data_IF_983620825783
#
_entry.id   IF_983620825783
#
_cell.length_a   1.000
_cell.length_b   1.000
_cell.length_c   1.000
_cell.angle_alpha   90.00
_cell.angle_beta   90.00
_cell.angle_gamma   90.00
#
_symmetry.space_group_name_H-M   'P 1'
#
loop_
_entity.id
_entity.type
_entity.pdbx_description
1 polymer ?
#
# COMPACT_ATOMS: atom_id res chain seq x y z
N UNK A 1 -19.33 0.30 -11.39
CA UNK A 1 -18.63 -0.32 -10.37
C UNK A 1 -19.21 -2.08 -11.33
N UNK A 2 -18.22 -2.47 -11.25
CA UNK A 2 -18.30 -3.97 -11.30
C UNK A 2 -19.62 -4.56 -10.98
N UNK A 3 -19.44 -4.10 -9.38
CA UNK A 3 -20.85 -4.77 -8.76
C UNK A 3 -22.17 -4.16 -8.40
N UNK A 4 -22.60 -3.47 -9.24
CA UNK A 4 -23.18 -2.04 -9.25
C UNK A 4 -23.67 -0.80 -8.08
N UNK A 5 -22.80 -0.80 -7.06
CA UNK A 5 -22.60 -0.10 -5.83
C UNK A 5 -22.48 1.68 -6.60
N UNK A 6 -21.80 1.75 -7.87
CA UNK A 6 -21.33 3.17 -8.12
C UNK A 6 -22.24 4.45 -7.83
N UNK A 7 -23.38 4.20 -6.98
CA UNK A 7 -24.47 5.71 -6.56
C UNK A 7 -23.51 5.45 -4.94
N UNK A 8 -23.67 3.94 -4.37
CA UNK A 8 -22.99 4.10 -2.93
C UNK A 8 -21.55 4.60 -2.79
N UNK A 9 -20.63 5.07 -3.52
CA UNK A 9 -19.19 5.12 -3.85
C UNK A 9 -18.78 6.43 -3.10
N UNK A 10 -19.37 7.27 -3.00
CA UNK A 10 -19.03 8.70 -2.77
C UNK A 10 -19.07 8.32 -1.25
N UNK A 11 -20.75 8.05 -0.40
CA UNK A 11 -21.14 7.86 0.34
C UNK A 11 -20.30 6.63 1.28
N UNK A 12 -20.09 5.36 1.00
CA UNK A 12 -18.62 4.78 1.26
C UNK A 12 -17.79 5.10 2.23
N UNK A 13 -17.06 6.41 0.73
CA UNK A 13 -15.88 7.08 1.07
C UNK A 13 -15.90 7.87 2.39
N UNK A 14 -16.76 8.81 2.00
CA UNK A 14 -17.30 9.96 3.32
C UNK A 14 -17.38 8.98 4.66
N UNK A 15 -17.90 8.06 4.44
CA UNK A 15 -18.23 7.41 5.75
C UNK A 15 -17.06 6.77 6.26
N UNK A 16 -16.40 5.83 5.69
CA UNK A 16 -15.18 5.38 5.93
C UNK A 16 -14.04 6.43 6.46
N UNK A 17 -14.15 7.70 6.46
CA UNK A 17 -12.96 8.39 6.38
C UNK A 17 -13.71 9.40 8.29
N UNK A 18 -15.43 9.10 8.28
CA UNK A 18 -15.95 9.81 9.71
C UNK A 18 -15.46 8.54 10.07
N UNK A 19 -15.52 7.19 10.39
CA UNK A 19 -15.15 6.22 10.85
C UNK A 19 -13.96 6.27 11.59
N UNK A 20 -12.82 6.41 10.65
CA UNK A 20 -11.52 6.54 11.12
C UNK A 20 -11.27 8.05 11.77
N UNK A 21 -12.04 8.81 11.62
CA UNK A 21 -11.64 10.58 12.60
C UNK A 21 -12.38 9.85 14.02
N UNK A 22 -13.26 9.07 13.86
CA UNK A 22 -14.32 8.64 15.34
C UNK A 22 -12.99 8.13 16.05
N UNK A 23 -13.27 6.88 15.49
CA UNK A 23 -12.12 5.82 15.67
C UNK A 23 -10.79 6.70 16.96
N UNK A 24 -9.87 7.81 16.17
CA UNK A 24 -9.10 8.41 16.74
C UNK A 24 -9.58 9.21 17.54
N UNK A 25 -10.71 9.48 17.73
CA UNK A 25 -11.38 10.64 18.76
C UNK A 25 -11.51 9.76 20.13
N UNK A 26 -11.84 8.21 20.14
CA UNK A 26 -12.67 7.58 21.16
C UNK A 26 -11.11 6.99 21.51
N UNK A 27 -10.04 6.54 20.87
CA UNK A 27 -8.79 5.68 21.55
C UNK A 27 -8.06 7.29 22.60
N UNK A 28 -7.25 6.34 23.09
CA UNK A 28 -6.67 6.97 24.10
C UNK A 28 -4.98 7.82 23.17
N UNK A 29 -5.34 7.75 21.85
CA UNK A 29 -4.05 7.83 21.34
C UNK A 29 -4.62 9.49 20.28
N UNK A 30 -3.06 10.08 20.85
CA UNK A 30 -3.13 11.68 20.38
C UNK A 30 -3.34 11.74 19.24
N UNK A 31 -4.58 13.14 18.67
CA UNK A 31 -4.87 13.39 17.64
C UNK A 31 -3.36 13.72 16.82
N UNK A 32 -2.02 14.19 16.76
CA UNK A 32 -1.44 14.41 16.00
C UNK A 32 -0.16 12.98 16.03
N UNK A 33 -0.47 12.12 16.61
CA UNK A 33 0.41 10.96 16.04
C UNK A 33 -0.30 9.79 14.99
N UNK A 34 -1.51 10.05 14.93
CA UNK A 34 -2.47 9.33 14.03
C UNK A 34 -2.54 9.70 12.26
N UNK A 35 -2.19 9.90 11.15
CA UNK A 35 -2.75 10.31 9.91
C UNK A 35 -3.92 9.65 9.47
N UNK A 36 -4.39 10.19 8.76
CA UNK A 36 -5.49 9.20 8.12
C UNK A 36 -5.26 9.02 6.45
N UNK A 37 -4.70 8.23 6.30
CA UNK A 37 -4.67 7.82 4.60
C UNK A 37 -5.75 8.05 3.72
N UNK A 38 -6.02 8.14 2.53
CA UNK A 38 -6.46 7.97 1.77
C UNK A 38 -6.42 6.47 0.99
N UNK A 39 -7.03 6.00 0.26
CA UNK A 39 -6.48 4.72 -0.04
C UNK A 39 -7.28 4.83 -1.39
N UNK A 40 -6.10 4.25 -2.47
CA UNK A 40 -6.32 4.24 -4.01
C UNK A 40 -5.98 3.09 -4.33
N UNK A 41 -6.93 2.05 -4.13
CA UNK A 41 -6.55 0.82 -4.98
C UNK A 41 -6.49 0.45 -6.28
N UNK A 42 -5.95 -0.45 -6.68
CA UNK A 42 -6.49 -0.87 -8.43
C UNK A 42 -8.10 -0.88 -8.49
N UNK A 43 -8.50 0.00 -9.65
CA UNK A 43 -9.57 0.06 -10.15
C UNK A 43 -10.55 -0.60 -10.24
N UNK A 44 -9.91 -2.29 -11.02
CA UNK A 44 -10.75 -3.14 -11.58
C UNK A 44 -9.98 -4.90 -10.44
N UNK A 45 -9.49 -4.84 -10.29
CA UNK A 45 -8.69 -6.12 -9.51
C UNK A 45 -7.60 -5.92 -8.96
N UNK A 46 -7.19 -6.52 -7.68
CA UNK A 46 -5.56 -6.37 -7.38
C UNK A 46 -4.87 -7.82 -8.12
N UNK A 47 -3.61 -7.48 -8.54
CA UNK A 47 -3.00 -8.11 -8.41
C UNK A 47 -2.77 -8.73 -10.31
N UNK A 48 -4.23 -8.19 -11.13
CA UNK A 48 -4.34 -9.14 -12.11
C UNK A 48 -4.51 -7.62 -12.66
N UNK A 49 -2.84 -7.06 -13.55
CA UNK A 49 -2.64 -6.10 -14.61
C UNK A 49 -3.47 -6.44 -15.77
N UNK A 50 -3.28 -7.01 -16.73
CA UNK A 50 -4.53 -7.30 -17.76
C UNK A 50 -5.38 -6.77 -17.36
N UNK A 51 -6.45 -6.67 -16.43
CA UNK A 51 -7.62 -6.30 -16.33
C UNK A 51 -7.69 -4.42 -16.29
N UNK A 52 -6.36 -4.14 -15.60
CA UNK A 52 -6.23 -2.57 -16.13
C UNK A 52 -6.13 -1.91 -17.01
N UNK A 53 -7.12 -0.80 -17.37
CA UNK A 53 -7.76 0.54 -17.64
C UNK A 53 -6.31 0.93 -18.20
N UNK A 54 -6.65 1.74 -19.86
CA UNK A 54 -5.52 2.85 -20.31
C UNK A 54 -5.53 4.00 -19.07
N UNK A 55 -4.44 4.57 -19.16
CA UNK A 55 -4.19 5.88 -18.33
C UNK A 55 -5.33 6.93 -18.38
N UNK A 56 -5.57 7.27 -19.33
CA UNK A 56 -6.62 8.27 -19.45
C UNK A 56 -8.02 7.92 -18.51
N UNK A 57 -8.26 6.94 -18.89
CA UNK A 57 -9.42 6.50 -18.09
C UNK A 57 -9.25 6.23 -16.85
N UNK A 58 -8.76 5.52 -16.29
CA UNK A 58 -7.66 5.77 -15.21
C UNK A 58 -7.60 6.99 -14.57
N UNK A 59 -7.00 7.66 -14.72
CA UNK A 59 -7.22 8.92 -14.29
C UNK A 59 -8.54 9.71 -13.61
N UNK A 60 -8.99 9.87 -14.61
CA UNK A 60 -10.60 10.21 -14.67
C UNK A 60 -11.36 9.32 -13.16
N UNK A 61 -11.04 8.58 -13.04
CA UNK A 61 -11.89 7.59 -12.37
C UNK A 61 -11.15 7.96 -10.88
N UNK A 62 -10.06 7.99 -11.16
CA UNK A 62 -8.60 8.12 -9.73
C UNK A 62 -8.99 9.56 -9.51
N UNK A 63 -9.66 10.17 -10.10
CA UNK A 63 -9.79 12.06 -9.73
C UNK A 63 -10.95 12.16 -9.15
N UNK A 64 -11.99 10.75 -9.31
CA UNK A 64 -13.43 11.36 -8.75
C UNK A 64 -13.00 10.19 -7.22
N UNK A 65 -12.13 9.67 -7.15
CA UNK A 65 -11.90 8.73 -5.81
C UNK A 65 -11.10 9.51 -5.20
N UNK A 66 -10.09 10.98 -5.62
CA UNK A 66 -9.54 11.38 -5.02
C UNK A 66 -10.19 12.84 -4.28
N UNK A 67 -11.76 13.01 -5.70
CA UNK A 67 -12.56 14.26 -4.85
C UNK A 67 -13.42 13.73 -3.60
N UNK A 68 -13.57 12.82 -3.72
CA UNK A 68 -14.42 11.78 -2.34
C UNK A 68 -13.33 11.95 -1.26
N UNK A 69 -12.42 11.58 -0.81
CA UNK A 69 -11.49 11.85 0.21
C UNK A 69 -10.47 13.10 0.43
N UNK A 70 -10.10 13.64 -0.56
CA UNK A 70 -9.09 15.05 -0.20
C UNK A 70 -9.69 15.58 0.61
N UNK A 71 -10.72 16.05 1.57
CA UNK A 71 -11.09 16.98 2.26
C UNK A 71 -10.73 16.23 3.85
N UNK A 72 -11.08 15.39 3.80
CA UNK A 72 -10.98 14.16 4.56
C UNK A 72 -9.77 13.38 5.35
N UNK A 73 -8.72 13.25 4.68
CA UNK A 73 -7.51 12.49 4.58
C UNK A 73 -6.64 13.56 4.70
N UNK A 74 -4.87 13.07 5.53
CA UNK A 74 -3.97 13.97 5.39
C UNK A 74 -3.29 13.50 4.19
N UNK A 75 -3.09 12.29 3.76
CA UNK A 75 -1.96 12.39 2.84
C UNK A 75 -2.90 10.94 1.78
N UNK A 76 -2.72 10.58 0.58
CA UNK A 76 -3.23 9.27 -0.01
C UNK A 76 -1.83 8.33 -0.10
N UNK A 77 -2.55 6.94 0.27
CA UNK A 77 -1.85 5.92 0.20
C UNK A 77 -2.36 5.15 -1.33
N UNK A 78 -1.82 5.35 -2.58
CA UNK A 78 -1.50 4.54 -3.77
C UNK A 78 -0.85 3.36 -3.36
N UNK A 79 -2.12 1.81 -3.27
CA UNK A 79 -1.84 0.75 -2.95
C UNK A 79 -2.11 -0.40 -3.89
N UNK A 80 -0.94 -1.77 -3.29
CA UNK A 80 -1.08 -2.69 -5.03
C UNK A 80 -1.43 -2.99 -6.39
N UNK A 81 -0.39 -1.43 -6.89
CA UNK A 81 -0.09 -0.88 -8.07
C UNK A 81 0.30 -2.46 -8.92
N UNK A 82 -0.46 -2.89 -9.83
CA UNK A 82 -0.08 -3.73 -10.49
C UNK A 82 1.21 -3.55 -11.89
N UNK A 83 0.94 -2.66 -12.13
CA UNK A 83 1.05 -1.90 -13.60
C UNK A 83 1.95 -0.60 -13.21
N UNK A 84 2.69 -0.30 -13.92
CA UNK A 84 3.35 1.72 -14.13
C UNK A 84 1.90 2.46 -15.08
N UNK A 85 1.48 2.07 -15.69
CA UNK A 85 0.25 3.41 -16.08
C UNK A 85 -1.05 3.53 -15.29
N UNK A 86 -1.07 2.50 -14.39
CA UNK A 86 -2.13 2.80 -13.54
C UNK A 86 -1.94 3.66 -12.24
N UNK A 87 -0.34 3.28 -11.65
CA UNK A 87 0.39 4.12 -10.65
C UNK A 87 0.60 5.34 -10.63
N UNK A 88 0.60 5.81 -12.30
CA UNK A 88 0.95 7.10 -12.36
C UNK A 88 -0.19 7.74 -12.46
N UNK A 89 -1.37 7.22 -13.38
CA UNK A 89 -2.68 7.86 -13.19
C UNK A 89 -3.15 7.75 -11.46
N UNK A 90 -3.13 7.07 -10.92
CA UNK A 90 -3.24 7.59 -9.40
C UNK A 90 -2.65 8.89 -8.83
N UNK A 91 -1.22 8.93 -9.12
CA UNK A 91 -0.20 9.92 -8.34
C UNK A 91 -0.34 11.28 -8.75
N UNK A 92 -0.79 11.15 -10.81
CA UNK A 92 -1.46 12.43 -11.24
C UNK A 92 -2.81 12.87 -10.69
N UNK A 93 -3.59 11.98 -10.20
CA UNK A 93 -4.87 12.27 -9.71
C UNK A 93 -4.92 13.03 -8.19
N UNK A 94 -3.71 12.34 -7.57
CA UNK A 94 -3.28 12.85 -6.48
C UNK A 94 -2.90 14.24 -6.22
N UNK A 95 -2.19 14.63 -7.17
CA UNK A 95 -0.74 15.85 -7.49
C UNK A 95 -1.74 17.19 -8.25
N UNK A 96 -2.78 16.58 -8.51
CA UNK A 96 -3.46 17.84 -8.86
C UNK A 96 -4.73 18.87 -7.39
N UNK A 97 -4.61 17.66 -6.83
CA UNK A 97 -5.67 18.37 -5.29
C UNK A 97 -4.07 18.29 -4.32
N UNK A 98 -2.54 18.50 -4.80
CA UNK A 98 -1.63 18.60 -3.49
C UNK A 98 -1.51 18.01 -2.60
N UNK A 99 -1.84 17.23 -1.84
CA UNK A 99 -1.62 16.25 -1.21
C UNK A 99 -0.54 15.32 -1.20
N UNK A 100 -0.03 14.96 0.06
CA UNK A 100 1.04 14.16 -0.08
C UNK A 100 0.86 12.79 -0.34
N UNK A 101 1.23 11.83 -1.33
CA UNK A 101 1.27 10.93 -1.83
C UNK A 101 2.29 9.29 -2.04
N UNK A 102 2.13 8.39 -1.12
CA UNK A 102 2.83 7.13 -1.01
C UNK A 102 2.47 6.34 -2.18
N UNK A 103 3.02 6.00 -3.24
CA UNK A 103 2.63 4.99 -3.87
C UNK A 103 3.36 3.66 -3.72
N UNK A 104 2.72 2.57 -3.84
CA UNK A 104 2.95 0.82 -3.47
C UNK A 104 2.75 0.62 -4.22
N UNK A 105 3.81 -0.40 -4.82
CA UNK A 105 3.60 -1.59 -6.11
C UNK A 105 3.64 -2.90 -5.01
N UNK A 106 2.78 -3.91 -5.80
CA UNK A 106 2.92 -5.27 -5.82
C UNK A 106 3.73 -6.09 -6.60
N UNK A 107 4.41 -6.81 -6.35
CA UNK A 107 5.49 -7.04 -7.04
C UNK A 107 5.11 -8.58 -7.10
N UNK A 108 5.96 -9.55 -8.17
CA UNK A 108 5.75 -10.92 -8.37
C UNK A 108 6.68 -11.96 -6.77
N UNK A 109 5.70 -12.82 -6.45
CA UNK A 109 6.16 -13.57 -5.65
C UNK A 109 7.47 -14.55 -5.99
N UNK A 110 7.82 -14.86 -6.90
CA UNK A 110 8.89 -15.49 -7.70
C UNK A 110 10.10 -15.04 -8.03
N UNK A 111 10.57 -13.68 -6.88
CA UNK A 111 11.69 -13.43 -6.71
C UNK A 111 12.48 -12.42 -7.93
N UNK A 112 11.70 -12.47 -8.89
CA UNK A 112 11.99 -11.81 -10.10
C UNK A 112 12.03 -10.20 -10.42
N UNK A 113 11.93 -9.54 -9.01
CA UNK A 113 11.54 -7.77 -8.69
C UNK A 113 11.07 -7.84 -10.03
N UNK A 114 10.05 -7.84 -10.39
CA UNK A 114 8.58 -7.64 -11.82
C UNK A 114 7.68 -6.93 -10.58
N UNK A 115 6.98 -6.47 -11.13
CA UNK A 115 5.18 -6.37 -10.65
C UNK A 115 4.67 -7.56 -11.37
N UNK A 116 3.45 -7.46 -11.17
CA UNK A 116 2.32 -8.50 -11.52
C UNK A 116 2.12 -8.64 -12.99
N UNK A 117 2.46 -7.13 -13.85
CA UNK A 117 2.29 -6.96 -15.14
C UNK A 117 3.57 -7.38 -15.98
N UNK A 118 4.40 -8.11 -14.74
CA UNK A 118 5.58 -8.24 -16.15
C UNK A 118 7.02 -7.22 -15.50
N UNK A 119 6.63 -6.21 -15.93
CA UNK A 119 7.19 -4.88 -15.88
C UNK A 119 8.57 -4.96 -14.70
N UNK A 120 9.50 -4.36 -15.24
CA UNK A 120 11.17 -4.44 -13.96
C UNK A 120 10.38 -3.59 -13.14
N UNK A 121 11.14 -3.65 -12.05
CA UNK A 121 11.03 -2.90 -10.66
C UNK A 121 11.59 -1.31 -10.49
N UNK A 122 12.61 -2.08 -11.11
CA UNK A 122 13.48 -0.43 -10.98
C UNK A 122 12.86 0.21 -12.37
N UNK A 123 12.62 -0.33 -13.20
CA UNK A 123 12.12 1.40 -13.84
C UNK A 123 10.91 1.41 -14.16
N UNK A 124 10.14 0.72 -13.16
CA UNK A 124 9.00 1.57 -12.56
C UNK A 124 8.98 2.26 -11.69
N UNK A 125 10.37 2.23 -10.99
CA UNK A 125 10.44 3.36 -9.85
C UNK A 125 11.17 4.47 -10.12
N UNK A 126 12.22 4.14 -11.52
CA UNK A 126 12.76 5.26 -11.99
C UNK A 126 11.55 5.92 -12.62
N UNK A 127 10.51 5.65 -13.48
CA UNK A 127 9.75 6.35 -14.09
C UNK A 127 8.82 7.36 -12.72
N UNK A 128 8.14 6.42 -12.19
CA UNK A 128 7.23 7.21 -10.86
C UNK A 128 8.38 8.53 -10.14
N UNK A 129 9.45 8.33 -9.77
CA UNK A 129 10.25 9.14 -9.47
C UNK A 129 10.22 10.59 -10.35
N UNK A 130 9.92 10.64 -11.74
CA UNK A 130 9.87 11.64 -12.20
C UNK A 130 8.58 12.73 -11.64
N UNK A 131 7.90 11.91 -11.62
CA UNK A 131 6.09 12.75 -10.58
C UNK A 131 5.93 12.94 -9.38
N UNK A 132 7.29 12.57 -8.53
CA UNK A 132 7.66 12.85 -7.55
C UNK A 132 6.82 12.83 -6.19
N UNK A 133 6.72 11.43 -6.11
CA UNK A 133 6.25 11.02 -4.65
C UNK A 133 6.69 11.49 -3.62
N UNK A 134 5.93 11.35 -2.80
CA UNK A 134 6.50 11.37 -1.21
C UNK A 134 7.06 10.51 -0.61
N UNK A 135 6.95 8.87 -1.09
CA UNK A 135 7.61 7.68 -1.09
C UNK A 135 7.19 6.66 -1.59
N UNK A 136 7.84 6.06 -2.00
CA UNK A 136 7.74 4.45 -2.50
C UNK A 136 7.41 3.31 -2.04
N UNK A 137 6.70 1.99 -1.72
CA UNK A 137 6.27 1.27 -0.54
C UNK A 137 6.50 -0.17 -1.91
N UNK A 138 6.37 -1.43 -1.24
CA UNK A 138 6.01 -2.69 -1.84
C UNK A 138 5.16 -3.20 -0.72
N UNK A 139 3.79 -3.80 -1.43
CA UNK A 139 2.93 -4.08 -0.15
C UNK A 139 1.91 -5.09 -0.84
N UNK A 140 1.44 -5.95 -0.49
CA UNK A 140 0.82 -7.06 -1.16
C UNK A 140 1.40 -8.04 -1.61
N UNK A 141 2.24 -8.25 -1.02
CA UNK A 141 3.99 -9.63 -1.78
C UNK A 141 3.98 -9.97 -0.82
N UNK A 142 4.55 -11.34 -0.85
CA UNK A 142 5.34 -12.02 0.10
C UNK A 142 6.56 -11.48 0.88
N UNK A 143 6.71 -11.99 2.24
CA UNK A 143 7.56 -10.99 2.82
C UNK A 143 9.47 -11.80 2.07
N UNK A 144 9.43 -12.63 1.62
CA UNK A 144 10.44 -13.24 0.41
C UNK A 144 10.61 -12.16 0.13
N UNK A 145 9.65 -11.88 -0.98
CA UNK A 145 9.48 -11.17 -2.47
C UNK A 145 10.24 -9.97 -2.12
N UNK A 146 9.03 -9.01 -0.89
CA UNK A 146 9.98 -7.83 -0.59
C UNK A 146 11.30 -7.69 -0.46
N UNK A 147 11.45 -8.77 0.40
CA UNK A 147 13.16 -8.56 0.74
C UNK A 147 14.24 -8.78 -0.25
N UNK A 148 13.86 -9.89 -1.12
CA UNK A 148 14.69 -10.15 -2.00
C UNK A 148 14.64 -8.46 -2.97
N UNK A 149 13.98 -8.05 -2.99
CA UNK A 149 13.67 -6.62 -3.81
C UNK A 149 14.38 -5.43 -3.05
N UNK A 150 15.00 -5.60 -1.24
CA UNK A 150 15.23 -4.20 -0.35
C UNK A 150 16.54 -3.80 -1.26
N UNK A 151 17.26 -5.12 -2.05
CA UNK A 151 18.37 -4.26 -2.88
C UNK A 151 18.30 -2.99 -4.22
N UNK A 152 17.03 -3.18 -4.56
CA UNK A 152 16.31 -2.19 -5.56
C UNK A 152 16.26 -1.01 -4.70
N UNK A 153 15.36 -1.18 -3.92
CA UNK A 153 14.18 -0.19 -2.66
C UNK A 153 15.69 1.12 -1.94
N UNK A 154 16.45 0.23 -1.25
CA UNK A 154 17.79 1.19 -0.47
C UNK A 154 18.27 2.20 -1.69
N UNK A 155 18.51 1.68 -2.91
CA UNK A 155 18.82 3.19 -3.81
C UNK A 155 17.98 4.25 -3.70
N UNK A 156 16.60 4.08 -3.58
CA UNK A 156 15.88 5.47 -2.97
C UNK A 156 16.61 6.49 -2.01
N UNK A 157 16.50 7.85 -2.75
CA UNK A 157 17.09 8.67 -1.93
C UNK A 157 15.41 9.47 -1.23
N UNK A 158 14.59 8.62 -1.65
CA UNK A 158 13.34 9.30 -0.93
C UNK A 158 12.34 8.07 -0.02
N UNK A 159 12.17 8.86 0.96
CA UNK A 159 11.37 7.38 2.00
C UNK A 159 10.92 6.31 0.92
N UNK A 160 10.80 5.05 1.98
CA UNK A 160 10.58 3.67 1.24
C UNK A 160 10.46 2.94 2.09
N UNK A 161 9.41 2.04 2.31
CA UNK A 161 9.06 1.14 2.37
C UNK A 161 8.64 -0.40 2.23
N UNK A 162 7.83 -1.30 3.26
CA UNK A 162 7.14 -2.85 3.14
C UNK A 162 6.17 -2.87 3.84
N UNK A 163 4.93 -3.53 3.65
CA UNK A 163 3.75 -4.31 4.22
C UNK A 163 3.70 -5.43 3.23
N UNK A 164 4.40 -6.54 3.55
CA UNK A 164 3.97 -7.67 3.31
C UNK A 164 2.91 -8.51 3.77
N UNK A 165 2.69 -9.26 2.63
CA UNK A 165 1.03 -9.78 2.89
C UNK A 165 1.27 -11.20 3.46
N UNK A 166 0.58 -11.84 4.10
CA UNK A 166 0.12 -13.06 5.30
C UNK A 166 -0.38 -14.60 4.67
N UNK A 167 -0.85 -14.47 2.92
CA UNK A 167 -0.97 -15.33 2.55
C UNK A 167 -0.24 -16.86 1.96
N UNK A 168 -0.58 -17.81 1.60
CA UNK A 168 0.27 -18.94 0.93
C UNK A 168 0.50 -18.57 -0.43
N UNK A 169 -0.41 -18.11 -1.17
CA UNK A 169 -0.81 -18.05 -2.53
C UNK A 169 -1.59 -16.77 -3.11
N UNK A 170 -1.64 -16.06 -3.87
CA UNK A 170 -2.77 -15.47 -4.30
C UNK A 170 -3.10 -15.87 -5.66
N UNK A 171 -2.51 -16.77 -6.06
CA UNK A 171 -2.98 -17.28 -7.37
C UNK A 171 -4.53 -17.89 -8.20
N UNK A 172 -5.56 -17.95 -6.63
CA UNK A 172 -6.80 -18.30 -6.55
C UNK A 172 -7.78 -17.28 -7.10
N UNK A 173 -7.07 -15.86 -6.68
CA UNK A 173 -8.18 -14.33 -7.42
C UNK A 173 -8.00 -14.04 -8.77
N UNK A 174 -9.49 -13.83 -8.82
CA UNK A 174 -9.61 -13.78 -9.85
C UNK A 174 -10.57 -12.31 -10.07
N UNK A 175 -10.92 -11.51 -11.14
CA UNK A 175 -11.52 -9.91 -11.23
C UNK A 175 -12.65 -10.69 -10.57
N UNK A 176 -13.60 -9.30 -9.52
CA UNK A 176 -14.67 -9.51 -9.03
C UNK A 176 -14.53 -10.88 -7.68
N UNK A 177 -13.79 -11.61 -7.66
CA UNK A 177 -13.56 -13.04 -6.34
C UNK A 177 -13.21 -12.47 -4.96
N UNK A 178 -13.24 -12.84 -3.91
CA UNK A 178 -13.34 -12.36 -2.40
C UNK A 178 -12.02 -13.32 -2.39
N UNK A 179 -11.55 -12.49 -0.86
CA UNK A 179 -10.08 -13.32 -0.46
C UNK A 179 -10.45 -14.69 0.19
N UNK A 180 -12.09 -15.04 0.44
CA UNK A 180 -12.23 -16.10 1.12
C UNK A 180 -11.96 -17.76 0.42
N UNK A 181 -11.09 -17.36 -0.66
CA UNK A 181 -10.19 -18.61 -1.26
C UNK A 181 -9.08 -18.91 -1.48
N UNK A 182 -8.32 -18.02 -0.18
CA UNK A 182 -6.99 -17.70 0.50
C UNK A 182 -7.07 -18.19 1.38
N UNK A 183 -5.95 -18.84 1.86
CA UNK A 183 -5.61 -19.10 3.00
C UNK A 183 -4.29 -18.44 3.32
N UNK A 184 -4.17 -18.22 4.84
CA UNK A 184 -3.01 -17.41 5.65
C UNK A 184 -1.74 -18.53 6.23
N UNK A 185 -1.03 -17.85 5.97
CA UNK A 185 0.43 -18.75 6.18
C UNK A 185 0.15 -18.73 7.80
N UNK A 186 0.11 -20.59 8.01
CA UNK A 186 0.35 -20.54 9.49
C UNK A 186 1.76 -20.41 10.13
N UNK A 187 2.89 -20.23 9.51
CA UNK A 187 4.28 -20.18 9.57
C UNK A 187 4.46 -18.46 10.17
N UNK A 188 3.68 -17.59 9.30
CA UNK A 188 4.38 -16.17 9.57
C UNK A 188 4.11 -15.64 10.99
N UNK A 189 4.24 -16.17 11.77
CA UNK A 189 3.90 -15.28 13.03
C UNK A 189 4.17 -14.54 13.50
N UNK A 190 3.79 -13.27 14.07
CA UNK A 190 4.33 -11.88 14.49
C UNK A 190 5.35 -11.85 14.41
N UNK A 191 5.88 -12.87 15.58
CA UNK A 191 7.62 -12.78 15.37
C UNK A 191 8.43 -12.82 14.09
N UNK A 192 7.84 -14.38 13.57
CA UNK A 192 8.49 -14.22 12.03
C UNK A 192 8.56 -13.30 11.00
N UNK A 193 6.84 -12.88 11.73
CA UNK A 193 7.01 -11.33 10.28
C UNK A 193 7.83 -10.13 10.90
N UNK A 194 8.02 -9.69 12.38
CA UNK A 194 9.02 -9.26 13.02
C UNK A 194 10.20 -9.20 12.33
N UNK A 195 11.09 -10.65 12.51
CA UNK A 195 12.20 -10.90 11.50
C UNK A 195 12.54 -10.13 10.24
N UNK A 196 11.43 -10.32 8.94
CA UNK A 196 11.37 -9.86 8.20
C UNK A 196 10.83 -8.51 8.09
N UNK A 197 10.85 -7.54 9.06
CA UNK A 197 10.76 -6.25 8.99
C UNK A 197 12.12 -5.71 9.36
N UNK A 198 12.99 -6.55 10.34
CA UNK A 198 13.99 -6.10 10.90
C UNK A 198 14.65 -5.95 9.50
N UNK A 199 14.92 -6.90 8.22
CA UNK A 199 15.96 -6.86 7.53
C UNK A 199 15.28 -5.86 6.47
N UNK A 200 14.05 -4.73 6.13
CA UNK A 200 14.02 -4.03 5.88
C UNK A 200 14.18 -3.25 6.24
N UNK A 201 13.88 -2.89 7.65
CA UNK A 201 14.36 -1.68 8.34
C UNK A 201 16.04 -1.60 7.98
N UNK A 202 16.96 -2.42 8.36
CA UNK A 202 18.47 -2.71 8.34
C UNK A 202 19.12 -2.32 6.92
N UNK A 203 18.02 -2.58 5.71
CA UNK A 203 18.09 -1.99 4.56
C UNK A 203 17.99 -0.29 3.99
N UNK A 204 17.29 -0.18 5.58
CA UNK A 204 17.23 1.67 4.99
C UNK A 204 15.61 1.64 4.82
N UNK A 205 14.60 1.33 4.69
CA UNK A 205 13.25 0.90 4.94
C UNK A 205 12.67 2.03 5.91
N UNK A 206 11.92 2.77 5.91
CA UNK A 206 11.32 4.04 7.58
C UNK A 206 10.03 3.68 7.29
N UNK A 207 9.52 2.71 6.32
CA UNK A 207 7.75 2.80 6.34
C UNK A 207 7.54 1.37 6.55
N UNK A 208 7.39 0.97 7.73
CA UNK A 208 6.96 -0.62 8.08
C UNK A 208 5.88 -0.74 8.41
N UNK A 209 5.40 -1.85 7.80
CA UNK A 209 3.05 -2.11 7.84
C UNK A 209 2.94 -3.25 7.67
N UNK A 210 1.67 -3.73 7.30
CA UNK A 210 1.06 -4.93 6.93
C UNK A 210 0.44 -5.09 5.89
N UNK A 211 -0.31 -6.24 5.31
CA UNK A 211 -1.33 -5.67 4.33
C UNK A 211 -2.25 -7.41 4.73
N UNK A 212 -2.45 -7.63 4.05
CA UNK A 212 -3.48 -8.88 4.11
C UNK A 212 -2.66 -9.80 5.20
N UNK A 213 -3.82 -10.39 5.92
CA UNK A 213 -3.28 -11.53 6.72
C UNK A 213 -2.45 -10.74 8.02
N UNK A 214 -2.27 -9.72 7.84
CA UNK A 214 -1.26 -9.27 8.85
C UNK A 214 -2.19 -8.34 10.07
N UNK A 215 -2.60 -9.22 11.10
CA UNK A 215 -3.76 -8.55 11.98
C UNK A 215 -2.65 -7.69 13.13
N UNK A 216 -3.46 -6.93 13.75
CA UNK A 216 -3.20 -6.03 15.12
C UNK A 216 -2.03 -6.78 16.00
N UNK A 217 -2.13 -7.94 16.15
CA UNK A 217 -0.57 -8.96 16.92
C UNK A 217 0.26 -8.36 16.23
N UNK A 218 0.13 -9.01 15.06
CA UNK A 218 1.35 -8.61 13.87
C UNK A 218 2.06 -6.95 14.18
N UNK A 219 1.11 -6.51 14.06
CA UNK A 219 1.94 -4.71 14.35
C UNK A 219 1.88 -4.06 15.65
N UNK A 220 1.68 -4.88 16.96
CA UNK A 220 1.73 -4.68 18.25
C UNK A 220 2.90 -5.36 18.55
N UNK A 221 3.69 -6.41 18.29
CA UNK A 221 4.64 -7.17 18.09
C UNK A 221 5.56 -6.84 16.96
N UNK A 222 5.50 -6.27 16.14
CA UNK A 222 6.60 -5.41 15.10
C UNK A 222 6.77 -3.93 16.05
N UNK A 223 6.23 -3.31 16.70
CA UNK A 223 5.92 -2.26 17.22
C UNK A 223 6.78 -1.74 18.62
N UNK A 224 6.69 -3.56 19.08
CA UNK A 224 7.65 -3.50 20.20
C UNK A 224 8.90 -3.70 20.11
N UNK A 225 9.16 -4.86 19.15
CA UNK A 225 10.24 -4.76 18.19
C UNK A 225 11.44 -3.98 18.17
N UNK A 226 10.62 -3.27 17.21
CA UNK A 226 11.30 -2.29 16.71
C UNK A 226 11.75 -0.79 18.00
N UNK A 227 10.99 -0.83 18.78
CA UNK A 227 11.19 -0.09 19.78
C UNK A 227 12.36 -0.20 20.70
N UNK A 228 12.41 -1.61 20.91
CA UNK A 228 13.36 -2.21 21.71
C UNK A 228 14.76 -2.05 20.94
N UNK A 229 14.76 -2.61 19.41
CA UNK A 229 15.93 -2.03 18.40
C UNK A 229 16.44 -0.36 18.52
N UNK A 230 15.52 0.13 19.35
CA UNK A 230 16.09 2.06 19.51
C UNK A 230 15.78 2.38 18.44
N UNK A 231 14.80 2.27 17.86
CA UNK A 231 13.38 2.95 16.84
C UNK A 231 12.94 3.93 17.04
N UNK A 232 12.55 5.12 16.79
CA UNK A 232 11.42 5.45 17.07
C UNK A 232 10.77 5.72 16.11
N UNK A 233 8.99 5.59 16.62
CA UNK A 233 8.11 5.38 15.38
C UNK A 233 7.53 6.48 15.32
N UNK A 234 7.00 7.10 14.42
CA UNK A 234 6.30 8.68 13.97
C UNK A 234 5.49 8.24 12.53
N UNK A 235 4.81 9.47 12.43
CA UNK A 235 4.05 9.83 11.81
C UNK A 235 4.73 9.86 10.18
N UNK A 236 4.40 9.74 9.27
CA UNK A 236 5.04 9.72 8.11
C UNK A 236 4.93 11.27 7.95
N UNK A 237 6.23 11.61 6.92
CA UNK A 237 6.50 12.95 6.78
C UNK A 237 5.47 13.35 5.40
N UNK A 238 4.86 14.25 5.93
CA UNK A 238 4.24 15.36 5.02
C UNK A 238 4.46 16.55 5.01
#
# INVERSE_FOLDING_TARGET
>A
TLNGFGDQLEIAHKTAIKLAKLSIKESSVKDDSVQIAGCLPPLIASYVAEVSKDYNNSLDEYRQLVDFQKDGVDLFLIETMSNIDEALAALAAVNEVNKPAFVSFTISDDLSNKLRSGEDLRDAINILLNEKPNGIMLNCSSPEAITNAMSIMSELSIPFGALGNGFTSISALTPGSTVDNLSARKDLSPKVYAEFARQWVDAGATIIGGCCEIGPEHIEFLSQTLKEDGHRLTILPV
#
